data_IF_658077258214
#
_entry.id   IF_658077258214
#
_cell.length_a   1.000
_cell.length_b   1.000
_cell.length_c   1.000
_cell.angle_alpha   90.00
_cell.angle_beta   90.00
_cell.angle_gamma   90.00
#
_symmetry.space_group_name_H-M   'P 1'
#
loop_
_entity.id
_entity.type
_entity.pdbx_description
1 polymer ?
#
# COMPACT_ATOMS: atom_id res chain seq x y z
N UNK A 1 21.56 -1.45 11.43
CA UNK A 1 20.42 -1.25 12.22
C UNK A 1 19.41 -1.06 11.54
N UNK A 2 18.39 -1.75 12.47
CA UNK A 2 16.93 -1.83 12.17
C UNK A 2 16.28 -2.55 12.73
N UNK A 3 14.66 -2.12 13.01
CA UNK A 3 13.79 -2.77 14.04
C UNK A 3 13.36 -1.42 15.27
N UNK A 4 12.51 -1.70 15.97
CA UNK A 4 12.14 -0.81 17.02
C UNK A 4 13.51 -0.64 17.75
N UNK A 5 13.49 -2.18 18.95
CA UNK A 5 14.55 -2.05 19.57
C UNK A 5 16.22 -1.27 19.12
N UNK A 6 16.85 -1.55 18.23
CA UNK A 6 17.99 -0.70 17.41
C UNK A 6 17.94 0.63 17.47
N UNK A 7 16.97 1.18 16.43
CA UNK A 7 16.35 2.60 16.37
C UNK A 7 16.36 3.38 18.18
N UNK A 8 15.34 2.77 18.65
CA UNK A 8 15.65 3.07 20.24
C UNK A 8 16.64 3.32 20.98
N UNK A 9 17.44 2.22 20.83
CA UNK A 9 18.84 2.13 21.28
C UNK A 9 19.49 3.30 20.71
N UNK A 10 19.65 3.42 19.59
CA UNK A 10 20.37 4.33 18.73
C UNK A 10 20.04 5.81 19.15
N UNK A 11 18.41 6.17 19.45
CA UNK A 11 18.44 7.27 19.78
C UNK A 11 18.15 7.62 20.93
N UNK A 12 18.76 6.76 22.20
CA UNK A 12 19.25 7.23 23.57
C UNK A 12 20.65 7.33 23.51
N UNK A 13 21.51 6.67 22.51
CA UNK A 13 23.20 6.85 22.58
C UNK A 13 23.55 8.31 21.74
N UNK A 14 22.58 8.50 20.81
CA UNK A 14 23.46 9.38 20.01
C UNK A 14 22.54 11.00 19.74
N UNK A 15 21.22 10.46 20.07
CA UNK A 15 20.40 11.87 20.56
C UNK A 15 19.67 12.21 21.43
N UNK A 16 20.20 11.68 22.38
CA UNK A 16 19.68 11.54 24.00
C UNK A 16 18.25 11.96 24.72
N UNK A 17 17.46 11.26 23.02
CA UNK A 17 15.81 11.20 24.02
C UNK A 17 15.79 10.29 24.35
N UNK A 18 15.70 9.79 25.49
CA UNK A 18 15.21 8.71 25.87
C UNK A 18 14.24 7.82 25.83
N UNK A 19 13.30 8.50 25.77
CA UNK A 19 11.17 8.29 25.73
C UNK A 19 10.49 8.52 24.06
N UNK A 20 11.47 8.18 22.92
CA UNK A 20 10.42 8.29 21.70
C UNK A 20 9.42 7.58 22.02
N UNK A 21 8.36 7.97 20.94
CA UNK A 21 7.25 7.48 21.11
C UNK A 21 6.91 6.89 19.62
N UNK A 22 6.46 5.34 20.21
CA UNK A 22 6.13 4.07 19.00
C UNK A 22 4.69 4.09 18.91
N UNK A 23 4.33 4.50 17.75
CA UNK A 23 3.15 4.29 17.45
C UNK A 23 2.60 2.97 16.68
N UNK A 24 1.52 2.60 17.15
CA UNK A 24 1.40 1.32 15.86
C UNK A 24 -0.13 1.00 16.40
N UNK A 25 -0.43 -0.45 15.30
CA UNK A 25 -2.06 -0.55 15.60
C UNK A 25 -2.65 -1.11 17.07
N UNK A 26 -3.45 -0.87 17.37
CA UNK A 26 -4.00 -1.00 18.65
C UNK A 26 -4.50 -2.72 18.84
N UNK A 27 -4.50 -3.18 17.50
CA UNK A 27 -5.08 -4.82 17.37
C UNK A 27 -3.65 -5.46 17.35
N UNK A 28 -2.48 -5.37 17.21
CA UNK A 28 -1.80 -5.93 16.65
C UNK A 28 -0.43 -5.92 18.10
N UNK A 29 0.03 -6.81 18.69
CA UNK A 29 1.46 -6.60 19.70
C UNK A 29 2.21 -6.69 18.99
N UNK A 30 3.26 -5.32 18.89
CA UNK A 30 4.11 -4.96 18.32
C UNK A 30 5.28 -4.67 19.68
N UNK A 31 6.60 -4.76 19.34
CA UNK A 31 7.35 -5.23 20.46
C UNK A 31 8.18 -3.63 20.62
N UNK A 32 7.80 -2.93 21.65
CA UNK A 32 8.29 -1.92 22.04
C UNK A 32 7.20 -0.76 21.42
N UNK A 33 5.86 -0.81 21.21
CA UNK A 33 4.79 0.14 20.99
C UNK A 33 4.45 0.70 22.13
N UNK A 34 4.47 1.97 22.15
CA UNK A 34 4.44 2.84 23.96
C UNK A 34 2.76 3.82 23.23
N UNK A 35 2.30 3.89 22.01
CA UNK A 35 1.36 4.69 21.95
C UNK A 35 0.36 3.27 20.88
N UNK A 36 -1.00 3.20 21.51
CA UNK A 36 -1.33 2.13 20.57
C UNK A 36 -3.07 3.01 19.46
N UNK A 37 -3.04 3.14 18.26
CA UNK A 37 -3.79 3.70 18.04
C UNK A 37 -4.87 3.01 17.24
N UNK A 38 -6.08 3.24 16.46
CA UNK A 38 -7.28 2.72 16.12
C UNK A 38 -7.96 3.25 14.84
N UNK A 39 -8.74 2.91 14.23
CA UNK A 39 -9.10 4.05 13.19
C UNK A 39 -9.57 5.13 13.43
N UNK A 40 -9.07 6.28 12.30
CA UNK A 40 -9.62 7.28 12.55
C UNK A 40 -8.96 8.56 13.73
N UNK A 41 -7.76 7.42 14.44
CA UNK A 41 -7.13 8.45 15.19
C UNK A 41 -5.95 9.33 14.52
N UNK A 42 -5.67 10.75 15.41
CA UNK A 42 -5.02 11.21 14.73
C UNK A 42 -4.22 11.94 15.65
N UNK A 43 -2.86 12.17 15.31
CA UNK A 43 -2.01 12.84 15.97
C UNK A 43 -0.83 13.93 15.58
N UNK A 44 -0.11 14.63 16.58
CA UNK A 44 0.89 15.10 15.57
C UNK A 44 2.53 14.89 16.46
N UNK A 45 3.50 14.27 15.94
CA UNK A 45 5.10 14.22 16.72
C UNK A 45 5.01 15.63 16.85
N UNK A 46 5.78 15.87 18.15
CA UNK A 46 6.17 16.58 19.30
C UNK A 46 7.38 17.12 17.93
N UNK A 47 7.62 18.76 17.89
CA UNK A 47 8.56 18.96 16.92
C UNK A 47 8.13 18.55 15.22
N UNK A 48 7.42 18.13 15.07
CA UNK A 48 7.19 18.17 13.51
C UNK A 48 5.94 18.88 13.31
N UNK A 49 5.91 19.78 11.79
CA UNK A 49 4.89 20.35 11.30
C UNK A 49 4.00 19.66 10.41
N UNK A 50 3.53 18.53 10.68
CA UNK A 50 2.66 17.78 10.37
C UNK A 50 2.00 17.52 11.19
N UNK A 51 0.21 16.57 10.22
CA UNK A 51 -0.20 15.64 11.26
C UNK A 51 -0.39 14.33 11.00
N UNK A 52 -0.63 13.78 11.11
CA UNK A 52 -1.01 12.00 10.84
C UNK A 52 -2.85 11.39 11.05
N UNK A 53 -3.24 11.20 9.96
CA UNK A 53 -4.68 10.72 10.53
C UNK A 53 -4.58 8.84 9.88
N UNK A 54 -4.51 8.15 10.87
CA UNK A 54 -5.04 6.64 10.73
C UNK A 54 -5.87 5.99 9.83
N UNK A 55 -5.74 5.18 9.13
CA UNK A 55 -6.79 4.17 8.49
C UNK A 55 -6.31 2.79 9.07
N UNK A 56 -7.95 2.26 9.41
CA UNK A 56 -7.79 0.93 9.47
C UNK A 56 -7.53 0.58 7.90
N UNK A 57 -6.96 -0.62 7.92
CA UNK A 57 -6.54 -1.48 6.71
C UNK A 57 -6.61 -2.97 7.10
N UNK A 58 -7.34 -3.48 7.52
CA UNK A 58 -7.35 -4.92 7.50
C UNK A 58 -7.30 -5.55 6.41
N UNK A 59 -6.39 -7.26 5.91
CA UNK A 59 -6.29 -7.84 4.18
C UNK A 59 -4.89 -8.37 4.88
N UNK A 60 -4.35 -7.52 4.84
CA UNK A 60 -2.64 -8.53 5.40
C UNK A 60 -2.70 -9.13 6.50
N UNK A 61 -2.81 -8.21 7.34
CA UNK A 61 -2.58 -8.37 8.85
C UNK A 61 -4.32 -8.01 9.22
N UNK A 62 -5.19 -8.57 10.23
CA UNK A 62 -6.47 -7.83 10.55
C UNK A 62 -5.99 -6.08 11.50
N UNK A 63 -5.04 -6.22 12.28
CA UNK A 63 -5.12 -5.26 12.74
C UNK A 63 -4.40 -4.08 11.94
N UNK A 64 -3.55 -4.20 10.68
CA UNK A 64 -2.58 -3.72 9.77
C UNK A 64 -3.87 -1.85 9.87
N UNK A 65 -3.03 -0.95 10.27
CA UNK A 65 -3.54 0.63 9.61
C UNK A 65 -2.71 1.40 9.03
N UNK A 66 -2.54 2.24 7.84
CA UNK A 66 -2.04 3.07 7.39
C UNK A 66 -1.74 4.65 7.96
N UNK A 67 -0.96 5.19 7.53
CA UNK A 67 -1.02 6.57 8.28
C UNK A 67 -0.96 7.69 7.02
N UNK A 68 -2.09 8.93 7.06
CA UNK A 68 -1.90 9.91 6.01
C UNK A 68 -1.13 10.77 7.22
N UNK A 69 0.04 11.25 6.10
CA UNK A 69 0.84 12.47 6.79
C UNK A 69 -0.10 13.97 5.97
N UNK A 70 -0.43 14.97 6.40
CA UNK A 70 -0.37 15.95 5.93
C UNK A 70 0.44 17.22 6.36
N UNK A 71 0.87 18.16 5.82
CA UNK A 71 1.64 19.19 6.38
C UNK A 71 0.26 20.02 6.97
N UNK A 72 0.72 21.27 8.09
CA UNK A 72 -0.04 22.21 8.93
C UNK A 72 0.09 23.40 8.36
N UNK A 73 0.44 23.32 6.83
CA UNK A 73 0.74 24.73 6.03
C UNK A 73 -0.34 24.32 5.32
N UNK A 74 -0.81 23.01 4.95
CA UNK A 74 -2.22 22.48 3.70
C UNK A 74 -1.53 22.65 2.37
N UNK A 75 -0.12 23.16 2.02
CA UNK A 75 -0.04 23.51 0.55
C UNK A 75 0.94 22.47 -0.54
N UNK A 76 0.85 21.65 0.49
CA UNK A 76 1.73 19.94 0.73
C UNK A 76 0.67 18.92 -0.36
N UNK A 77 0.68 18.09 -0.96
CA UNK A 77 0.32 16.44 -1.46
C UNK A 77 0.46 16.07 -0.23
N UNK A 78 -0.81 15.46 0.33
CA UNK A 78 -0.68 14.31 1.49
C UNK A 78 0.30 13.45 1.31
N UNK A 79 0.99 12.90 1.99
CA UNK A 79 1.45 11.38 2.23
C UNK A 79 1.09 10.27 2.77
N UNK A 80 0.66 9.40 1.88
CA UNK A 80 0.14 7.59 2.62
C UNK A 80 1.27 6.57 2.84
N UNK A 81 1.52 6.01 4.18
CA UNK A 81 2.39 5.28 4.57
C UNK A 81 1.28 3.98 4.69
N UNK A 82 1.62 2.85 4.07
CA UNK A 82 0.39 1.82 3.55
C UNK A 82 0.80 0.32 4.03
N UNK A 83 2.20 0.31 4.72
CA UNK A 83 2.88 -0.65 4.60
C UNK A 83 2.51 -1.86 3.74
N UNK A 84 1.84 -2.37 4.12
CA UNK A 84 1.48 -4.18 3.22
C UNK A 84 0.19 -4.04 2.45
N UNK A 85 -0.21 -3.42 3.01
CA UNK A 85 -1.62 -3.17 1.82
C UNK A 85 -1.59 -3.06 0.68
N UNK A 86 -0.91 -1.77 0.39
CA UNK A 86 -1.40 -1.10 -0.68
C UNK A 86 0.31 -1.09 -1.47
N UNK A 87 0.27 -1.51 -2.86
CA UNK A 87 1.76 -1.50 -3.34
C UNK A 87 1.95 -0.58 -4.57
N UNK A 88 2.73 -0.35 -5.58
CA UNK A 88 3.21 0.05 -6.66
C UNK A 88 2.41 -1.13 -7.49
N UNK A 89 1.21 -0.63 -8.57
CA UNK A 89 0.98 -1.97 -9.20
C UNK A 89 0.50 -3.24 -8.29
N UNK A 90 0.28 -2.95 -7.22
CA UNK A 90 0.34 -4.34 -6.31
C UNK A 90 -1.23 -4.34 -4.77
N UNK A 91 -1.28 -5.50 -4.33
CA UNK A 91 -1.69 -5.62 -2.81
C UNK A 91 -0.92 -6.28 -2.34
N UNK A 92 -1.11 -6.34 -1.03
CA UNK A 92 -0.64 -7.49 0.37
C UNK A 92 -0.99 -9.08 -0.43
N UNK A 93 -0.33 -9.98 0.06
CA UNK A 93 -0.98 -11.22 0.29
C UNK A 93 -1.92 -11.06 1.51
N UNK A 94 -2.99 -12.17 1.60
CA UNK A 94 -3.80 -12.32 2.51
C UNK A 94 -3.74 -13.08 3.41
N UNK A 95 -2.45 -12.62 4.29
CA UNK A 95 -2.74 -13.78 5.57
C UNK A 95 -3.64 -14.45 6.67
N UNK A 96 -4.17 -13.12 6.78
CA UNK A 96 -5.06 -13.38 8.09
C UNK A 96 -6.23 -12.78 7.30
N UNK A 97 -6.32 -11.91 6.80
CA UNK A 97 -7.61 -11.11 5.84
C UNK A 97 -8.50 -11.84 4.85
N UNK A 98 -10.05 -11.44 4.66
CA UNK A 98 -10.43 -12.13 3.29
C UNK A 98 -9.65 -10.94 2.35
N UNK A 99 -10.38 -11.66 1.25
CA UNK A 99 -10.40 -10.38 0.22
C UNK A 99 -11.63 -9.44 -0.22
N UNK A 100 -12.50 -9.88 0.45
CA UNK A 100 -13.60 -8.30 0.80
C UNK A 100 -12.79 -7.52 1.75
N UNK A 101 -12.31 -7.53 2.97
CA UNK A 101 -11.15 -6.97 3.68
C UNK A 101 -10.30 -5.96 3.02
N UNK A 102 -9.78 -7.02 2.29
CA UNK A 102 -8.41 -6.25 1.53
C UNK A 102 -9.22 -4.86 0.35
N UNK A 103 -10.24 -5.58 -0.25
CA UNK A 103 -10.75 -4.58 -1.31
C UNK A 103 -11.42 -3.11 -0.53
N UNK A 104 -11.91 -3.18 0.33
CA UNK A 104 -12.64 -2.36 1.26
C UNK A 104 -11.61 -1.48 1.74
N UNK A 105 -10.49 -1.87 2.18
CA UNK A 105 -9.19 -0.92 2.46
C UNK A 105 -8.39 -0.55 1.36
N UNK A 106 -8.38 -0.87 0.36
CA UNK A 106 -8.08 -1.04 -1.08
C UNK A 106 -8.74 0.62 -1.54
N UNK A 107 -9.99 0.59 -1.63
CA UNK A 107 -11.37 1.38 -1.92
C UNK A 107 -11.17 2.48 -0.95
N UNK A 108 -10.74 2.72 0.47
CA UNK A 108 -10.39 3.96 1.55
C UNK A 108 -9.74 4.48 1.00
N UNK A 109 -8.06 3.40 0.48
CA UNK A 109 -7.32 4.30 0.25
C UNK A 109 -7.05 5.13 -1.18
N UNK A 110 -8.18 4.31 -2.04
CA UNK A 110 -8.46 5.27 -3.45
C UNK A 110 -8.98 6.05 -3.30
N UNK A 111 -9.61 6.77 -2.06
CA UNK A 111 -10.50 7.65 -2.33
C UNK A 111 -9.92 9.04 -1.23
N UNK A 112 -8.69 8.71 -1.01
CA UNK A 112 -7.58 10.06 -0.77
C UNK A 112 -7.32 10.80 -2.14
N UNK A 113 -7.04 12.12 -1.94
CA UNK A 113 -6.68 12.75 -3.06
C UNK A 113 -5.56 12.30 -4.18
N UNK A 114 -5.90 12.39 -5.52
CA UNK A 114 -5.01 11.96 -6.81
C UNK A 114 -3.62 11.84 -6.90
N UNK A 115 -3.24 12.97 -5.70
CA UNK A 115 -1.72 13.44 -6.03
C UNK A 115 -1.27 13.26 -4.41
N UNK A 116 -1.57 12.69 -3.48
CA UNK A 116 -1.34 11.63 -2.31
C UNK A 116 -0.10 10.48 -2.70
N UNK A 117 0.92 10.52 -2.16
CA UNK A 117 2.50 10.25 -2.68
C UNK A 117 1.74 9.27 -1.83
N UNK A 118 2.20 7.30 -2.35
CA UNK A 118 2.14 6.21 -1.56
C UNK A 118 3.56 5.58 -1.09
N UNK A 119 3.83 5.99 -0.11
CA UNK A 119 5.11 5.10 0.24
C UNK A 119 4.42 3.57 0.90
N UNK A 120 4.58 2.51 0.05
CA UNK A 120 4.65 0.90 0.79
C UNK A 120 6.03 0.33 0.91
N UNK A 121 5.98 -0.24 2.09
CA UNK A 121 6.86 -1.13 2.24
C UNK A 121 7.95 -1.68 1.57
N UNK A 122 7.96 -2.34 0.22
CA UNK A 122 8.54 -3.18 -0.55
C UNK A 122 8.83 -2.73 -1.62
N UNK A 123 9.98 -3.01 -2.55
CA UNK A 123 10.03 -2.66 -3.69
C UNK A 123 9.85 -3.83 -4.35
N UNK A 124 8.60 -4.10 -4.36
CA UNK A 124 7.73 -5.16 -5.21
C UNK A 124 7.15 -4.58 -7.01
N UNK A 125 7.62 -3.10 -7.26
CA UNK A 125 6.92 -2.62 -8.24
C UNK A 125 7.18 -3.33 -9.62
N UNK A 126 8.30 -3.76 -9.69
CA UNK A 126 8.49 -4.81 -11.12
C UNK A 126 7.46 -5.76 -11.22
N UNK A 127 7.03 -6.73 -10.17
CA UNK A 127 7.03 -7.74 -9.91
C UNK A 127 5.23 -7.63 -10.24
N UNK A 128 4.78 -6.87 -9.95
CA UNK A 128 3.70 -6.35 -9.59
C UNK A 128 3.34 -5.66 -10.98
N UNK A 129 4.39 -5.25 -11.54
CA UNK A 129 3.32 -4.51 -13.14
C UNK A 129 3.95 -5.76 -14.17
N UNK A 130 4.82 -6.40 -13.92
CA UNK A 130 4.69 -7.75 -14.96
C UNK A 130 3.38 -8.47 -15.20
N UNK A 131 3.07 -8.93 -13.60
CA UNK A 131 1.73 -9.15 -13.44
C UNK A 131 -0.25 -8.63 -13.83
N UNK A 132 0.48 -6.83 -13.72
CA UNK A 132 -0.77 -6.18 -14.04
C UNK A 132 -0.80 -5.89 -15.68
N UNK A 133 0.33 -6.31 -16.38
CA UNK A 133 0.51 -6.61 -17.67
C UNK A 133 -0.67 -7.67 -18.38
N UNK A 134 -0.51 -8.35 -17.59
CA UNK A 134 -1.45 -9.87 -17.71
C UNK A 134 -2.40 -9.90 -17.43
N UNK A 135 -2.96 -9.28 -16.03
CA UNK A 135 -4.05 -9.11 -15.75
C UNK A 135 -5.16 -7.94 -16.65
N UNK A 136 -4.24 -7.13 -16.69
CA UNK A 136 -4.76 -5.67 -17.63
C UNK A 136 -4.14 -5.38 -18.97
N UNK A 137 -4.09 -6.28 -19.93
CA UNK A 137 -3.39 -6.39 -21.11
C UNK A 137 -3.09 -5.40 -21.96
N UNK A 138 -4.20 -4.63 -22.26
CA UNK A 138 -4.76 -3.45 -22.99
C UNK A 138 -4.31 -1.92 -22.22
N UNK A 139 -3.77 -2.08 -21.03
CA UNK A 139 -3.43 -1.00 -20.41
C UNK A 139 -2.13 -0.45 -20.59
N UNK A 140 -2.05 0.28 -21.73
CA UNK A 140 -0.35 1.24 -21.98
C UNK A 140 -0.17 1.75 -20.70
N UNK A 141 -0.94 2.45 -19.52
CA UNK A 141 -0.24 2.99 -18.78
C UNK A 141 0.80 1.90 -17.73
N UNK A 142 0.10 1.07 -17.54
CA UNK A 142 0.92 -0.63 -17.25
C UNK A 142 2.40 -0.39 -17.78
N UNK A 143 2.13 -0.47 -19.20
CA UNK A 143 3.66 -0.61 -19.97
C UNK A 143 4.36 0.47 -19.89
N UNK A 144 4.03 1.51 -19.94
CA UNK A 144 4.86 3.15 -20.07
C UNK A 144 5.47 3.14 -18.67
N UNK A 145 4.65 3.29 -17.05
CA UNK A 145 5.20 2.85 -16.18
C UNK A 145 6.29 1.81 -15.84
N UNK A 146 6.06 -0.13 -16.30
CA UNK A 146 6.83 -0.79 -16.28
C UNK A 146 8.20 -0.24 -16.86
N UNK A 147 8.06 0.21 -17.91
CA UNK A 147 9.85 0.58 -18.78
C UNK A 147 10.37 1.77 -17.57
N UNK A 148 9.35 2.86 -17.41
CA UNK A 148 10.03 3.50 -16.23
C UNK A 148 10.80 3.08 -15.05
N UNK A 149 10.28 2.14 -14.80
CA UNK A 149 10.65 1.34 -13.16
C UNK A 149 11.70 0.79 -13.73
N UNK A 150 11.67 -0.07 -14.49
CA UNK A 150 12.90 -0.83 -15.24
C UNK A 150 14.19 0.17 -15.36
N UNK A 151 13.96 1.14 -15.87
CA UNK A 151 15.05 2.00 -15.95
C UNK A 151 15.67 2.96 -14.29
N UNK A 152 14.78 3.01 -13.70
CA UNK A 152 15.04 3.72 -12.44
C UNK A 152 16.14 2.20 -11.62
N UNK A 153 15.44 1.08 -11.82
CA UNK A 153 15.95 -0.28 -11.03
C UNK A 153 17.16 -0.34 -11.66
N UNK A 154 17.82 -0.24 -13.28
CA UNK A 154 18.65 -0.32 -13.49
C UNK A 154 20.02 0.28 -13.04
N UNK A 155 19.02 1.89 -12.35
CA UNK A 155 20.33 2.87 -11.71
C UNK A 155 20.21 2.39 -10.26
N UNK A 156 19.81 1.22 -9.83
CA UNK A 156 19.85 1.47 -8.59
C UNK A 156 18.52 2.21 -7.82
N UNK A 157 18.03 2.53 -8.21
CA UNK A 157 17.03 3.72 -8.28
C UNK A 157 15.54 3.17 -7.11
N UNK A 158 15.16 3.87 -6.26
CA UNK A 158 13.79 3.28 -5.99
C UNK A 158 12.31 3.53 -6.61
N UNK A 159 11.36 2.79 -6.58
CA UNK A 159 9.99 3.08 -7.34
C UNK A 159 8.90 3.68 -6.91
N UNK A 160 9.51 3.53 -5.81
CA UNK A 160 8.37 4.25 -4.50
C UNK A 160 9.31 6.43 -4.16
N UNK A 161 8.09 7.12 -3.70
CA UNK A 161 6.65 6.96 -3.72
C UNK A 161 6.08 6.75 -5.06
N UNK A 162 4.53 6.00 -5.37
CA UNK A 162 4.22 6.28 -6.59
C UNK A 162 2.93 7.25 -5.99
N UNK A 163 1.34 7.43 -7.05
CA UNK A 163 0.54 8.53 -6.76
C UNK A 163 -0.81 7.37 -6.44
N UNK A 164 -1.46 8.02 -5.78
CA UNK A 164 -3.09 7.53 -5.77
C UNK A 164 -3.56 7.58 -6.82
N UNK A 165 -3.63 8.68 -7.63
CA UNK A 165 -4.08 9.06 -8.69
C UNK A 165 -2.94 7.68 -9.86
N UNK A 166 -2.09 7.56 -10.04
CA UNK A 166 -1.12 6.24 -10.79
C UNK A 166 -1.74 5.17 -10.46
N UNK A 167 -2.30 5.04 -9.14
CA UNK A 167 -2.34 3.48 -8.80
C UNK A 167 -3.98 3.09 -9.08
N UNK A 168 -4.61 3.77 -9.44
CA UNK A 168 -6.11 4.02 -9.72
C UNK A 168 -6.17 3.52 -11.28
N UNK A 169 -4.71 4.39 -11.93
CA UNK A 169 -4.71 3.45 -13.40
C UNK A 169 -4.04 2.91 -13.91
N UNK A 170 -3.08 1.79 -13.09
CA UNK A 170 -2.03 0.85 -13.58
C UNK A 170 -2.35 -0.76 -12.44
N UNK A 171 -3.06 -0.51 -11.27
CA UNK A 171 -3.12 -1.45 -10.43
C UNK A 171 -4.41 -2.22 -10.32
N UNK A 172 -4.04 -3.19 -10.96
CA UNK A 172 -5.33 -4.38 -11.34
C UNK A 172 -6.40 -4.46 -9.58
N UNK A 173 -5.66 -4.04 -8.71
CA UNK A 173 -6.53 -4.41 -7.70
C UNK A 173 -7.39 -3.30 -7.19
N UNK A 174 -7.09 -2.60 -7.67
CA UNK A 174 -8.21 -1.06 -7.73
C UNK A 174 -8.75 -1.46 -8.90
N UNK A 175 -8.69 -1.79 -10.20
CA UNK A 175 -9.52 -1.96 -11.52
C UNK A 175 -10.45 -3.20 -11.62
N UNK A 176 -10.90 -3.97 -10.21
CA UNK A 176 -11.89 -4.86 -10.59
C UNK A 176 -12.88 -4.75 -11.40
N UNK A 177 -13.10 -3.60 -11.20
CA UNK A 177 -14.63 -3.84 -11.83
C UNK A 177 -14.07 -2.86 -13.56
N UNK A 178 -13.21 -2.93 -13.87
CA UNK A 178 -12.73 -2.07 -15.30
C UNK A 178 -12.86 -3.53 -16.53
N UNK A 179 -13.29 -3.11 -17.40
CA UNK A 179 -13.60 -3.78 -18.20
C UNK A 179 -12.27 -4.38 -18.80
N UNK A 180 -11.14 -4.11 -18.79
CA UNK A 180 -9.64 -4.86 -19.01
C UNK A 180 -9.18 -6.09 -18.30
N UNK A 181 -9.66 -5.82 -17.13
CA UNK A 181 -9.58 -7.03 -16.09
C UNK A 181 -10.65 -7.74 -15.75
N UNK A 182 -11.84 -7.51 -16.17
CA UNK A 182 -12.83 -8.02 -15.77
C UNK A 182 -12.70 -9.32 -16.91
N UNK A 183 -12.27 -8.92 -18.27
CA UNK A 183 -12.27 -9.81 -19.31
C UNK A 183 -10.75 -10.62 -19.53
N UNK A 184 -9.98 -10.05 -18.80
CA UNK A 184 -8.45 -10.92 -18.61
C UNK A 184 -9.44 -12.05 -17.52
N UNK A 185 -9.70 -11.89 -16.52
CA UNK A 185 -10.55 -12.61 -15.40
C UNK A 185 -11.24 -13.68 -16.16
N UNK A 186 -12.16 -13.34 -17.29
CA UNK A 186 -12.90 -14.22 -17.48
C UNK A 186 -12.47 -14.69 -18.57
N UNK A 187 -11.46 -14.71 -19.82
CA UNK A 187 -10.62 -15.07 -20.37
C UNK A 187 -10.21 -16.69 -19.27
N UNK A 188 -9.28 -16.29 -18.40
CA UNK A 188 -8.89 -17.35 -17.46
C UNK A 188 -9.58 -18.24 -16.73
N UNK A 189 -10.51 -18.07 -16.05
CA UNK A 189 -11.54 -18.28 -15.21
C UNK A 189 -12.58 -19.02 -16.19
N UNK A 190 -12.95 -19.19 -17.73
CA UNK A 190 -13.76 -19.71 -18.25
C UNK A 190 -15.50 -18.80 -18.23
N UNK A 191 -15.37 -17.76 -16.88
CA UNK A 191 -16.90 -17.08 -17.02
C UNK A 191 -16.48 -15.60 -16.18
N UNK A 192 -17.79 -14.67 -16.26
CA UNK A 192 -17.12 -13.41 -15.95
C UNK A 192 -17.70 -13.46 -14.02
N UNK A 193 -16.48 -12.71 -13.91
CA UNK A 193 -16.54 -12.45 -12.44
C UNK A 193 -18.13 -12.09 -11.81
N UNK A 194 -18.71 -12.53 -10.65
CA UNK A 194 -20.07 -11.71 -10.70
C UNK A 194 -19.94 -10.38 -10.00
N UNK A 195 -18.86 -10.18 -8.93
CA UNK A 195 -18.95 -8.69 -8.39
C UNK A 195 -17.60 -8.39 -8.09
N UNK A 196 -16.94 -7.33 -7.80
CA UNK A 196 -15.59 -7.04 -7.55
C UNK A 196 -14.51 -7.52 -6.34
N UNK A 197 -15.67 -8.30 -5.74
CA UNK A 197 -14.73 -9.53 -4.88
C UNK A 197 -14.71 -10.67 -5.04
N UNK A 198 -15.26 -11.23 -6.12
CA UNK A 198 -14.90 -12.42 -6.67
C UNK A 198 -13.69 -12.23 -7.51
N UNK A 199 -14.17 -10.97 -7.97
CA UNK A 199 -12.61 -10.40 -8.95
C UNK A 199 -11.53 -9.82 -8.33
N UNK A 200 -11.43 -9.63 -7.08
CA UNK A 200 -10.18 -9.35 -6.29
C UNK A 200 -10.09 -11.13 -5.86
N UNK A 201 -10.64 -11.71 -5.47
CA UNK A 201 -10.22 -12.76 -5.01
C UNK A 201 -9.57 -13.93 -5.60
N UNK A 202 -10.16 -13.86 -7.04
CA UNK A 202 -9.38 -14.35 -8.27
C UNK A 202 -8.09 -13.44 -8.92
N UNK A 203 -8.11 -12.16 -8.77
CA UNK A 203 -6.73 -11.74 -9.16
C UNK A 203 -5.92 -12.18 -8.49
N UNK A 204 -6.36 -12.44 -6.80
CA UNK A 204 -5.01 -12.55 -5.71
C UNK A 204 -4.64 -14.36 -5.46
N UNK A 205 -5.77 -14.64 -5.94
CA UNK A 205 -5.13 -16.15 -6.50
C UNK A 205 -4.51 -16.60 -7.31
N UNK A 206 -4.90 -15.69 -8.55
CA UNK A 206 -3.47 -15.75 -9.54
C UNK A 206 -2.48 -15.00 -9.68
N UNK A 207 -2.15 -13.96 -8.94
CA UNK A 207 -0.95 -13.12 -8.19
C UNK A 207 -0.12 -14.11 -7.42
N UNK A 208 -0.73 -15.08 -6.32
CA UNK A 208 -0.06 -15.53 -5.79
C UNK A 208 0.62 -16.55 -6.40
N UNK A 209 0.14 -17.38 -7.61
CA UNK A 209 0.86 -18.33 -8.62
C UNK A 209 1.72 -17.44 -9.72
N UNK A 210 1.74 -16.87 -9.90
CA UNK A 210 2.28 -16.04 -11.22
C UNK A 210 3.93 -15.39 -10.89
N UNK A 211 4.43 -16.29 -11.49
CA UNK A 211 5.70 -16.46 -12.04
C UNK A 211 6.15 -15.48 -13.29
N UNK A 212 6.61 -14.28 -12.84
CA UNK A 212 6.86 -13.55 -13.38
C UNK A 212 8.56 -13.36 -14.11
#
# INVERSE_FOLDING_TARGET
MGGIHDLLLWSRQEQQHADLPVWGPEAENIPGRTVALKDGDTFSPEGWDCSFRVIAVPGHTLGHIAYVMTSAQGSEAATLFCGDTLFSAGCGRLFEGTPAQMLDSLNKLSQLPENTTVNCAHEYTLSNLQFARVADPANERVTSHLTRCQALRAKGQPTVPSTVGLEKQINPFLRTAQPGVVQALERRMGRRPEDAVQAMTWLREWKNEFKG
#
